data_IF_493024863523
#
_entry.id   IF_493024863523
#
_cell.length_a   1.000
_cell.length_b   1.000
_cell.length_c   1.000
_cell.angle_alpha   90.00
_cell.angle_beta   90.00
_cell.angle_gamma   90.00
#
_symmetry.space_group_name_H-M   'P 1'
#
loop_
_entity.id
_entity.type
_entity.pdbx_description
1 polymer ?
#
# COMPACT_ATOMS: atom_id res chain seq x y z
N UNK A 1 -17.58 -1.90 -10.20
CA UNK A 1 -15.63 -2.80 -11.36
C UNK A 1 -15.27 -1.57 -12.00
N UNK A 2 -13.77 -1.66 -11.62
CA UNK A 2 -13.18 -0.51 -12.06
C UNK A 2 -11.85 -1.65 -13.25
N UNK A 3 -11.45 -1.03 -13.96
CA UNK A 3 -10.24 -1.87 -14.58
C UNK A 3 -8.89 -0.75 -14.62
N UNK A 4 -7.94 -0.79 -13.82
CA UNK A 4 -6.81 -0.42 -14.69
C UNK A 4 -5.76 -0.51 -15.25
N UNK A 5 -5.26 0.12 -16.59
CA UNK A 5 -5.06 -0.81 -18.01
C UNK A 5 -3.29 -0.60 -17.67
N UNK A 6 -2.50 -1.23 -18.03
CA UNK A 6 -1.32 -1.16 -18.23
C UNK A 6 -0.63 -1.17 -20.08
N UNK A 7 0.14 -0.57 -20.28
CA UNK A 7 0.35 -0.33 -22.02
C UNK A 7 1.77 -0.35 -21.77
N UNK A 8 2.45 -0.99 -23.05
CA UNK A 8 3.97 -0.98 -22.80
C UNK A 8 4.45 0.31 -22.64
N UNK A 9 3.90 1.52 -22.33
CA UNK A 9 4.83 2.63 -22.23
C UNK A 9 4.56 3.14 -21.00
N UNK A 10 4.10 2.10 -20.15
CA UNK A 10 2.98 2.70 -18.65
C UNK A 10 1.38 2.34 -18.57
N UNK A 11 0.82 3.26 -17.61
CA UNK A 11 -0.28 2.99 -17.16
C UNK A 11 -1.39 3.75 -18.88
N UNK A 12 -2.01 3.24 -18.74
CA UNK A 12 -2.78 3.27 -20.24
C UNK A 12 -3.65 5.07 -19.97
N UNK A 13 -3.29 6.30 -20.49
CA UNK A 13 -3.98 7.05 -20.20
C UNK A 13 -4.98 7.27 -21.27
N UNK A 14 -5.89 9.10 -21.82
CA UNK A 14 -6.90 9.48 -22.06
C UNK A 14 -6.91 8.59 -23.31
N UNK A 15 -5.97 8.65 -24.31
CA UNK A 15 -5.78 8.57 -25.56
C UNK A 15 -6.08 7.32 -25.50
N UNK A 16 -5.25 6.56 -25.23
CA UNK A 16 -5.07 5.03 -24.90
C UNK A 16 -6.66 4.70 -24.89
N UNK A 17 -6.72 5.02 -23.89
CA UNK A 17 -8.43 4.88 -23.47
C UNK A 17 -9.70 5.04 -24.35
N UNK A 18 -9.47 6.00 -25.02
CA UNK A 18 -10.21 6.62 -26.07
C UNK A 18 -9.87 5.85 -27.46
N UNK A 19 -8.74 5.21 -27.64
CA UNK A 19 -8.53 4.36 -28.93
C UNK A 19 -8.89 2.89 -28.21
N UNK A 20 -9.03 2.36 -27.21
CA UNK A 20 -9.35 1.39 -26.86
C UNK A 20 -11.29 1.40 -26.82
N UNK A 21 -11.58 2.26 -26.98
CA UNK A 21 -13.34 2.44 -26.65
C UNK A 21 -13.64 2.18 -28.34
N UNK A 22 -13.14 3.02 -28.92
CA UNK A 22 -13.17 3.72 -30.45
C UNK A 22 -12.82 2.43 -31.12
N UNK A 23 -12.08 1.10 -30.76
CA UNK A 23 -11.45 0.31 -31.51
C UNK A 23 -12.26 -1.01 -31.13
N UNK A 24 -13.27 -0.95 -30.00
CA UNK A 24 -14.03 -2.37 -29.55
C UNK A 24 -15.11 -3.03 -30.97
N UNK A 25 -14.02 -4.13 -31.74
CA UNK A 25 -15.02 -5.00 -32.68
C UNK A 25 -14.93 -6.12 -32.48
N UNK A 26 -15.86 -6.88 -31.49
CA UNK A 26 -16.59 -7.95 -31.10
C UNK A 26 -16.25 -8.58 -31.80
N UNK A 27 -16.65 -8.18 -33.72
CA UNK A 27 -16.23 -9.39 -34.85
C UNK A 27 -15.12 -9.93 -34.99
N UNK A 28 -14.06 -8.89 -34.66
CA UNK A 28 -12.64 -9.45 -34.78
C UNK A 28 -11.53 -10.01 -33.80
N UNK A 29 -13.08 -10.70 -32.83
CA UNK A 29 -11.95 -11.39 -31.98
C UNK A 29 -11.23 -12.53 -32.62
N UNK A 30 -9.81 -12.90 -32.01
CA UNK A 30 -8.74 -13.78 -32.78
C UNK A 30 -9.88 -15.09 -32.04
N UNK A 31 -9.32 -15.97 -32.95
CA UNK A 31 -9.84 -17.55 -32.81
C UNK A 31 -8.75 -18.44 -31.95
N UNK A 32 -7.30 -17.55 -31.96
CA UNK A 32 -6.18 -18.36 -31.55
C UNK A 32 -6.25 -18.14 -29.95
N UNK A 33 -6.12 -19.44 -29.46
CA UNK A 33 -5.99 -19.52 -27.55
C UNK A 33 -4.79 -18.95 -27.43
N UNK A 34 -5.30 -18.01 -26.69
CA UNK A 34 -3.89 -17.75 -25.86
C UNK A 34 -3.16 -18.67 -24.37
N UNK A 35 -2.50 -18.70 -24.01
CA UNK A 35 -1.89 -19.50 -22.46
C UNK A 35 -2.44 -18.71 -21.57
N UNK A 36 -2.69 -19.56 -20.23
CA UNK A 36 -2.79 -19.29 -18.93
C UNK A 36 -2.11 -19.76 -18.34
N UNK A 37 -1.22 -19.42 -17.33
CA UNK A 37 -0.40 -19.57 -16.46
C UNK A 37 -0.65 -18.66 -14.98
N UNK A 38 -0.85 -19.60 -14.28
CA UNK A 38 -0.98 -19.52 -12.62
C UNK A 38 0.58 -18.93 -12.18
N UNK A 39 0.45 -18.08 -11.62
CA UNK A 39 1.96 -17.06 -10.97
C UNK A 39 1.71 -16.76 -9.13
N UNK A 40 2.71 -16.86 -8.27
CA UNK A 40 2.68 -16.50 -7.08
C UNK A 40 3.23 -15.29 -7.15
N UNK A 41 2.98 -14.33 -7.65
CA UNK A 41 3.57 -12.80 -7.74
C UNK A 41 3.50 -11.92 -6.63
N UNK A 42 2.56 -12.19 -5.80
CA UNK A 42 2.62 -11.55 -3.95
C UNK A 42 3.63 -12.20 -3.39
N UNK A 43 4.16 -12.95 -3.61
CA UNK A 43 5.14 -13.89 -2.63
C UNK A 43 6.35 -13.02 -2.89
N UNK A 44 6.50 -12.82 -4.51
CA UNK A 44 8.24 -12.43 -4.66
C UNK A 44 8.10 -10.91 -4.57
N UNK A 45 6.73 -10.40 -4.55
CA UNK A 45 6.73 -8.85 -4.55
C UNK A 45 6.89 -8.21 -2.63
N UNK A 46 6.58 -9.39 -1.80
CA UNK A 46 6.71 -9.30 -0.52
C UNK A 46 8.22 -9.55 -0.08
N UNK A 47 8.74 -10.52 -0.67
CA UNK A 47 10.44 -11.10 -0.29
C UNK A 47 11.13 -9.49 -0.98
N UNK A 48 10.62 -9.04 -2.08
CA UNK A 48 11.47 -7.76 -2.90
C UNK A 48 11.21 -6.62 -1.68
N UNK A 49 10.22 -6.59 -1.03
CA UNK A 49 10.10 -5.41 0.30
C UNK A 49 10.97 -5.47 1.10
N UNK A 50 10.97 -7.21 1.89
CA UNK A 50 11.62 -7.44 2.81
C UNK A 50 13.04 -7.31 2.99
N UNK A 51 13.69 -7.51 1.65
CA UNK A 51 15.11 -7.54 0.92
C UNK A 51 15.49 -5.73 0.96
N UNK A 52 14.45 -4.95 0.34
CA UNK A 52 14.58 -3.72 0.22
C UNK A 52 15.38 -2.95 2.11
N UNK A 53 13.97 -3.26 2.97
CA UNK A 53 14.22 -2.67 4.04
C UNK A 53 15.17 -3.72 4.96
N UNK A 54 15.84 -4.69 4.76
CA UNK A 54 16.83 -5.35 5.49
C UNK A 54 18.17 -4.14 5.07
N UNK A 55 18.48 -4.51 3.57
CA UNK A 55 19.19 -3.38 3.12
C UNK A 55 19.38 -2.21 3.26
N UNK A 56 18.10 -1.41 3.53
CA UNK A 56 18.46 0.15 3.93
C UNK A 56 18.80 0.19 4.91
N UNK A 57 18.90 -0.48 6.45
CA UNK A 57 19.58 -0.47 7.92
C UNK A 57 20.99 -0.40 8.24
N UNK A 58 21.33 -1.06 6.67
CA UNK A 58 23.07 -0.96 6.61
C UNK A 58 23.37 -1.84 8.01
N UNK A 59 22.92 -2.94 8.58
CA UNK A 59 23.34 -3.79 9.71
C UNK A 59 23.75 -5.01 9.83
N UNK A 60 22.84 -5.50 8.66
CA UNK A 60 22.46 -7.13 8.38
C UNK A 60 21.98 -7.77 9.38
N UNK A 61 21.08 -7.29 9.98
CA UNK A 61 19.66 -7.41 11.04
C UNK A 61 19.22 -8.44 10.30
N UNK A 62 18.36 -9.58 10.36
CA UNK A 62 17.62 -10.65 10.22
C UNK A 62 16.23 -10.03 9.97
N UNK A 63 15.78 -9.36 11.06
CA UNK A 63 14.55 -8.98 11.90
C UNK A 63 14.74 -7.05 12.52
N UNK A 64 15.03 -6.11 11.58
CA UNK A 64 15.10 -4.78 11.94
C UNK A 64 14.04 -3.94 12.32
N UNK A 65 13.07 -4.93 12.50
CA UNK A 65 11.72 -4.20 13.08
C UNK A 65 11.39 -4.96 14.68
N UNK A 66 12.50 -5.45 14.87
CA UNK A 66 12.26 -6.63 16.32
C UNK A 66 11.98 -5.13 17.07
N UNK A 67 10.98 -5.49 18.10
CA UNK A 67 10.83 -5.05 19.42
C UNK A 67 9.93 -3.65 19.04
N UNK A 68 9.60 -3.68 17.45
CA UNK A 68 8.70 -2.30 16.88
C UNK A 68 7.17 -3.16 17.25
N UNK A 69 5.97 -2.72 17.67
CA UNK A 69 4.89 -3.07 17.64
C UNK A 69 4.02 -2.03 16.16
N UNK A 70 4.09 -2.93 15.31
CA UNK A 70 3.44 -2.23 13.66
C UNK A 70 1.82 -2.84 13.61
N UNK A 71 0.97 -1.84 13.89
CA UNK A 71 -0.46 -2.62 13.65
C UNK A 71 -0.93 -2.09 12.21
N UNK A 72 -1.84 -3.13 11.36
CA UNK A 72 -2.13 -2.83 10.03
C UNK A 72 -3.50 -2.94 10.16
N UNK A 73 -4.33 -2.08 9.59
CA UNK A 73 -6.17 -1.67 9.54
C UNK A 73 -6.37 -2.01 7.82
N UNK A 74 -6.35 -3.15 7.35
CA UNK A 74 -6.51 -3.39 5.74
C UNK A 74 -7.95 -3.08 5.51
N UNK A 75 -9.12 -3.21 6.65
CA UNK A 75 -10.25 -2.28 6.26
C UNK A 75 -10.89 -3.62 4.94
N UNK A 76 -10.55 -4.91 5.46
CA UNK A 76 -10.74 -5.93 4.40
C UNK A 76 -10.66 -5.58 3.23
N UNK A 77 -9.61 -4.68 2.86
CA UNK A 77 -9.13 -5.13 1.24
C UNK A 77 -7.85 -5.85 1.26
N UNK A 78 -7.08 -5.46 -0.37
CA UNK A 78 -6.08 -6.66 -0.11
C UNK A 78 -4.70 -6.35 0.88
N UNK A 79 -4.68 -5.41 1.38
CA UNK A 79 -3.85 -5.02 2.72
C UNK A 79 -3.06 -5.82 3.79
N UNK A 80 -4.07 -6.88 4.29
CA UNK A 80 -3.66 -7.80 5.11
C UNK A 80 -2.50 -8.72 4.51
N UNK A 81 -2.06 -9.02 3.99
CA UNK A 81 -0.73 -9.79 3.35
C UNK A 81 0.39 -9.06 3.50
N UNK A 82 0.30 -7.86 4.20
CA UNK A 82 1.50 -6.86 4.47
C UNK A 82 1.86 -7.15 6.03
N UNK A 83 1.22 -7.53 6.89
CA UNK A 83 1.44 -8.13 8.17
C UNK A 83 2.10 -9.91 8.11
N UNK A 84 1.54 -10.91 7.65
CA UNK A 84 2.28 -11.46 7.22
C UNK A 84 3.71 -11.97 6.46
N UNK A 85 3.47 -10.98 5.52
CA UNK A 85 4.14 -11.42 4.27
C UNK A 85 5.58 -10.29 4.19
N UNK A 86 5.47 -9.36 5.20
CA UNK A 86 6.58 -8.02 5.31
C UNK A 86 7.00 -7.93 6.67
N UNK A 87 5.97 -7.84 7.02
CA UNK A 87 6.65 -6.99 8.92
C UNK A 87 7.07 -8.08 9.74
N UNK A 88 6.21 -8.90 9.63
CA UNK A 88 6.25 -10.57 10.66
C UNK A 88 7.62 -11.00 10.30
N UNK A 89 8.57 -11.32 9.04
CA UNK A 89 9.52 -11.58 8.35
C UNK A 89 10.68 -10.70 8.94
N UNK A 90 9.99 -9.33 9.24
CA UNK A 90 11.35 -8.27 9.61
C UNK A 90 11.17 -8.14 11.24
N UNK A 91 10.77 -8.62 12.12
CA UNK A 91 10.79 -8.84 13.38
C UNK A 91 9.63 -8.20 14.16
N UNK A 92 8.92 -7.67 13.44
CA UNK A 92 7.63 -6.55 14.01
C UNK A 92 6.54 -7.22 14.89
N UNK A 93 5.71 -6.62 15.86
CA UNK A 93 4.55 -7.08 16.64
C UNK A 93 3.60 -6.63 15.77
N UNK A 94 2.71 -7.70 14.68
CA UNK A 94 1.32 -7.57 14.53
C UNK A 94 0.18 -7.73 14.51
N UNK A 95 0.48 -8.04 15.97
CA UNK A 95 -0.98 -8.93 17.17
C UNK A 95 -1.64 -8.00 17.05
N UNK A 96 -2.15 -6.72 17.31
CA UNK A 96 -2.82 -5.14 17.33
C UNK A 96 -3.35 -5.06 15.72
N UNK A 97 -2.89 -6.03 14.78
CA UNK A 97 -3.69 -5.88 13.37
C UNK A 97 -5.48 -5.98 13.15
N UNK A 98 -5.95 -5.55 12.12
CA UNK A 98 -7.79 -5.58 12.41
C UNK A 98 -7.84 -5.33 10.85
N UNK A 99 -8.98 -6.25 10.38
CA UNK A 99 -9.63 -6.29 9.44
C UNK A 99 -8.76 -6.87 8.50
N UNK A 100 -7.88 -7.74 8.14
CA UNK A 100 -6.83 -8.63 7.70
C UNK A 100 -7.59 -9.35 6.37
N UNK A 101 -8.74 -9.94 6.53
CA UNK A 101 -9.27 -11.45 5.82
C UNK A 101 -10.15 -10.47 4.46
N UNK A 102 -9.32 -10.38 3.91
CA UNK A 102 -10.31 -9.82 2.20
C UNK A 102 -11.83 -9.91 3.05
N UNK A 103 -12.84 -9.12 2.08
CA UNK A 103 -14.23 -9.07 2.13
C UNK A 103 -14.57 -7.62 1.76
N UNK A 104 -15.50 -8.10 0.11
CA UNK A 104 -15.84 -7.21 -0.61
C UNK A 104 -16.67 -6.72 0.04
N UNK A 105 -17.66 -6.90 0.78
CA UNK A 105 -18.82 -6.05 1.92
C UNK A 105 -18.41 -5.02 2.56
N UNK A 106 -16.82 -5.26 2.85
CA UNK A 106 -16.35 -3.99 3.49
C UNK A 106 -17.37 -4.37 5.20
N UNK A 107 -17.06 -5.03 5.95
CA UNK A 107 -18.48 -5.00 6.80
C UNK A 107 -18.07 -3.90 8.02
N UNK A 108 -16.92 -3.48 8.41
CA UNK A 108 -16.53 -2.59 9.35
C UNK A 108 -16.05 -1.21 8.99
N UNK A 109 -15.41 -0.72 8.47
CA UNK A 109 -15.46 0.36 7.17
C UNK A 109 -15.11 0.50 5.78
N UNK A 110 -15.40 1.24 5.17
CA UNK A 110 -14.59 1.57 4.23
C UNK A 110 -12.96 1.59 4.00
N UNK A 111 -12.44 0.74 3.40
CA UNK A 111 -10.72 1.02 3.12
C UNK A 111 -10.88 2.14 2.51
N UNK A 112 -10.59 3.46 2.80
CA UNK A 112 -9.60 4.44 2.48
C UNK A 112 -8.81 5.81 3.63
N UNK A 113 -7.68 5.52 3.22
CA UNK A 113 -6.94 6.40 4.11
C UNK A 113 -7.29 7.55 4.72
N UNK A 114 -8.04 8.35 3.73
CA UNK A 114 -8.93 9.53 3.98
C UNK A 114 -10.45 10.06 4.41
N UNK A 115 -10.99 8.58 4.45
CA UNK A 115 -12.21 8.20 5.57
C UNK A 115 -11.92 8.28 6.84
N UNK A 116 -12.53 9.77 7.52
CA UNK A 116 -13.00 9.90 8.54
C UNK A 116 -13.14 8.69 9.81
N UNK A 117 -13.77 7.75 9.63
CA UNK A 117 -14.32 6.13 10.30
C UNK A 117 -13.04 5.42 10.49
N UNK A 118 -12.65 5.29 8.96
CA UNK A 118 -11.40 4.31 9.08
C UNK A 118 -10.21 4.68 9.39
N UNK A 119 -10.23 6.04 9.52
CA UNK A 119 -8.96 6.69 10.22
C UNK A 119 -8.82 6.82 12.02
N UNK A 120 -10.08 6.92 12.23
CA UNK A 120 -10.54 7.46 14.03
C UNK A 120 -10.23 5.14 13.93
N UNK A 121 -10.98 4.20 13.53
CA UNK A 121 -10.67 2.92 13.52
C UNK A 121 -9.07 2.68 13.98
N UNK A 122 -8.48 2.67 13.03
CA UNK A 122 -6.84 2.63 13.55
C UNK A 122 -6.38 3.83 14.12
N UNK A 123 -6.52 4.67 14.49
CA UNK A 123 -6.18 5.88 15.52
C UNK A 123 -6.50 4.87 17.22
N UNK A 124 -7.51 4.50 16.95
CA UNK A 124 -7.97 3.77 18.91
C UNK A 124 -7.08 2.38 18.61
N UNK A 125 -7.35 1.80 17.60
CA UNK A 125 -6.54 0.58 18.09
C UNK A 125 -4.91 0.67 18.16
N UNK A 126 -4.43 2.13 17.55
CA UNK A 126 -2.89 2.26 18.11
C UNK A 126 -2.69 2.76 19.07
N UNK A 127 -3.67 3.44 19.78
CA UNK A 127 -3.70 3.94 21.15
C UNK A 127 -3.95 2.62 22.70
N UNK A 128 -5.20 2.17 22.14
CA UNK A 128 -5.78 0.71 22.77
C UNK A 128 -4.33 -0.32 22.98
N UNK A 129 -4.01 -0.76 21.80
CA UNK A 129 -3.08 -1.62 21.65
C UNK A 129 -1.48 -1.12 22.20
N UNK A 130 -1.16 -0.20 22.65
CA UNK A 130 0.18 0.79 22.30
C UNK A 130 1.38 0.34 21.67
N UNK A 131 0.51 0.40 19.87
CA UNK A 131 1.40 0.75 19.19
C UNK A 131 2.29 1.57 18.58
N UNK A 132 3.97 1.22 18.18
CA UNK A 132 4.32 2.22 17.50
C UNK A 132 4.01 2.69 16.63
N UNK A 133 3.46 2.28 15.99
CA UNK A 133 3.14 2.54 14.27
C UNK A 133 1.44 1.63 14.04
N UNK A 134 0.73 2.73 13.73
CA UNK A 134 -0.21 2.39 12.65
C UNK A 134 -0.53 2.37 11.66
N UNK A 135 -0.34 1.42 10.13
CA UNK A 135 -0.48 1.76 8.54
C UNK A 135 -2.61 1.36 8.42
N UNK A 136 -2.71 1.92 7.36
CA UNK A 136 -3.87 2.00 6.81
C UNK A 136 -3.90 1.58 5.31
N UNK A 137 -4.08 1.06 4.36
CA UNK A 137 -4.85 1.20 3.27
C UNK A 137 -5.76 1.71 2.35
N UNK A 138 -6.10 1.52 1.70
CA UNK A 138 -6.74 1.94 0.98
C UNK A 138 -7.29 -0.25 -0.32
N UNK A 139 -8.63 -0.01 -0.42
CA UNK A 139 -8.95 -1.34 -1.09
C UNK A 139 -7.92 -2.64 -2.13
N UNK A 140 -7.45 -1.54 -3.15
CA UNK A 140 -5.51 -2.19 -3.98
C UNK A 140 -4.02 -2.21 -3.29
N UNK A 141 -4.61 -1.20 -2.46
CA UNK A 141 -3.19 -0.72 -1.29
C UNK A 141 -2.01 0.15 -2.54
N UNK A 142 -2.28 0.82 -3.30
CA UNK A 142 -2.36 1.72 -3.95
C UNK A 142 -1.85 3.63 -2.92
N UNK A 143 -2.92 3.36 -2.01
CA UNK A 143 -2.80 4.40 -1.35
C UNK A 143 -2.60 3.87 0.54
N UNK A 144 -1.60 4.99 1.00
CA UNK A 144 -1.86 4.51 2.54
C UNK A 144 -1.48 5.67 3.70
N UNK A 145 -2.32 6.02 4.78
CA UNK A 145 -1.37 6.86 5.63
C UNK A 145 -0.94 5.98 7.18
N UNK A 146 -0.61 6.75 7.67
CA UNK A 146 0.26 6.08 9.30
C UNK A 146 -0.28 7.08 10.27
N UNK A 147 -0.48 5.98 11.49
CA UNK A 147 -0.62 6.38 12.45
C UNK A 147 0.28 6.63 13.20
N UNK A 148 0.80 7.71 14.32
CA UNK A 148 1.72 7.56 15.10
C UNK A 148 1.36 7.10 16.26
N UNK A 149 2.43 6.47 17.18
CA UNK A 149 2.38 5.90 18.74
C UNK A 149 1.09 6.84 19.34
N UNK A 150 1.11 8.27 19.30
CA UNK A 150 0.61 9.26 20.19
C UNK A 150 -0.52 9.32 19.79
N UNK A 151 -1.24 8.84 18.12
CA UNK A 151 -2.72 8.94 17.49
C UNK A 151 -2.58 10.00 16.43
N UNK A 152 -1.67 10.16 16.04
CA UNK A 152 -1.34 11.71 15.17
C UNK A 152 -1.43 11.10 14.00
N UNK A 153 -2.08 11.33 12.95
CA UNK A 153 -2.45 11.27 11.34
C UNK A 153 -1.15 12.09 10.78
N UNK A 154 -0.70 10.87 10.06
CA UNK A 154 0.60 11.35 8.87
C UNK A 154 -0.21 10.99 7.82
N UNK A 155 -0.87 11.79 6.67
CA UNK A 155 -1.50 11.66 5.75
C UNK A 155 -1.24 12.43 4.45
N UNK A 156 -0.96 12.02 3.15
CA UNK A 156 -0.87 13.37 1.86
C UNK A 156 0.55 13.71 2.10
N UNK A 157 -0.08 14.77 1.93
CA UNK A 157 1.11 15.62 2.17
C UNK A 157 2.09 15.79 3.62
N UNK A 158 1.55 15.68 4.37
CA UNK A 158 2.57 15.25 5.96
C UNK A 158 3.19 14.01 5.20
N UNK A 159 2.51 12.82 5.29
CA UNK A 159 3.46 11.80 4.66
C UNK A 159 4.47 12.12 3.89
N UNK A 160 4.04 12.71 2.53
CA UNK A 160 5.17 13.23 1.61
C UNK A 160 6.06 14.27 2.33
N UNK A 161 6.08 15.41 2.66
CA UNK A 161 6.98 15.81 3.26
C UNK A 161 8.03 15.36 4.48
N UNK A 162 7.47 14.05 5.27
CA UNK A 162 8.83 13.45 5.88
C UNK A 162 9.71 12.70 4.76
N UNK A 163 8.82 11.73 3.90
CA UNK A 163 9.67 11.22 3.21
C UNK A 163 10.61 11.86 2.14
N UNK A 164 10.08 12.74 1.47
CA UNK A 164 10.85 13.76 1.39
C UNK A 164 12.16 14.39 1.83
N UNK A 165 11.87 14.87 3.59
CA UNK A 165 12.54 15.23 4.39
C UNK A 165 14.22 13.90 4.27
N UNK A 166 13.61 12.83 4.49
CA UNK A 166 14.52 11.35 4.49
C UNK A 166 15.51 11.42 3.39
N UNK A 167 15.02 11.24 2.01
CA UNK A 167 15.25 11.26 0.60
C UNK A 167 16.28 12.23 0.39
N UNK A 168 15.61 13.98 1.02
CA UNK A 168 16.91 14.74 0.56
C UNK A 168 18.03 14.71 1.23
N UNK A 169 18.04 14.27 2.85
CA UNK A 169 19.44 14.15 3.55
C UNK A 169 19.86 12.94 2.98
N UNK A 170 19.69 11.63 2.39
CA UNK A 170 20.26 10.71 1.97
C UNK A 170 20.94 11.20 0.40
N UNK A 171 19.96 12.00 -0.35
CA UNK A 171 20.19 12.28 -1.27
C UNK A 171 20.03 14.07 -1.90
N UNK A 172 20.75 14.96 -1.73
CA UNK A 172 20.56 16.12 -1.70
C UNK A 172 20.83 16.80 -3.39
N UNK A 173 19.64 17.60 -3.29
CA UNK A 173 19.63 18.36 -4.74
C UNK A 173 18.78 17.38 -5.38
N UNK A 174 17.68 16.33 -5.07
CA UNK A 174 16.79 15.28 -5.72
C UNK A 174 15.51 16.43 -5.79
N UNK A 175 15.02 16.36 -6.98
CA UNK A 175 13.92 17.07 -7.42
C UNK A 175 12.20 15.79 -6.49
N UNK A 176 11.90 16.75 -5.74
CA UNK A 176 10.24 16.11 -5.08
C UNK A 176 9.00 16.32 -5.64
N UNK A 177 8.31 15.65 -6.41
CA UNK A 177 6.91 15.74 -7.29
C UNK A 177 5.86 15.53 -6.18
N UNK A 178 4.92 16.63 -6.03
CA UNK A 178 3.40 16.39 -5.61
C UNK A 178 2.74 16.75 -6.75
N UNK A 179 1.67 16.49 -6.19
CA UNK A 179 0.21 16.64 -6.53
C UNK A 179 -0.09 17.55 -4.63
N UNK A 180 -0.31 18.38 -5.27
CA UNK A 180 -1.01 19.28 -3.79
C UNK A 180 -2.13 19.93 -4.92
N UNK A 181 -3.71 19.09 -4.18
CA UNK A 181 -5.03 20.07 -4.77
C UNK A 181 -4.81 20.70 -3.34
N UNK A 182 -5.29 22.42 -3.98
CA UNK A 182 -5.78 23.55 -3.49
C UNK A 182 -5.40 23.46 -1.80
N UNK A 183 -4.98 24.18 -0.92
CA UNK A 183 -5.41 24.48 0.04
C UNK A 183 -6.89 24.41 0.80
#
# INVERSE_FOLDING_TARGET
>A
MGLRSLVKRGVAEKEDISYILSHVDTSALSKEKGEVTEADLLTVYAEDLVGKIRNARQKNEDHPLEGFKIIVDAGNGAGGFFTEKVLQPLGADTAGSQFLTPDGNFPNHIPNPDNKEAMQSIQQAVLAKGADLGVIFDTDVDRSAVVTKSGDVLNRNRLIAVLSQIVLTEHPDTSIVTNSPDF
#
